data_IF_086362920553
#
_entry.id   IF_086362920553
#
_cell.length_a   1.000
_cell.length_b   1.000
_cell.length_c   1.000
_cell.angle_alpha   90.00
_cell.angle_beta   90.00
_cell.angle_gamma   90.00
#
_symmetry.space_group_name_H-M   'P 1'
#
loop_
_entity.id
_entity.type
_entity.pdbx_description
1 polymer ?
#
# COMPACT_ATOMS: atom_id res chain seq x y z
N UNK A 1 3.17 15.25 -7.19
CA UNK A 1 1.73 15.69 -6.64
C UNK A 1 1.43 14.54 -5.46
N UNK A 2 0.19 14.89 -4.99
CA UNK A 2 -0.52 13.85 -3.79
C UNK A 2 -0.74 12.93 -4.67
N UNK A 3 -1.05 12.44 -5.54
CA UNK A 3 -1.30 11.15 -6.26
C UNK A 3 -0.35 10.70 -6.83
N UNK A 4 1.07 11.06 -7.32
CA UNK A 4 2.02 10.06 -7.28
C UNK A 4 2.85 9.19 -6.38
N UNK A 5 2.53 10.46 -5.37
CA UNK A 5 3.10 10.27 -3.98
C UNK A 5 2.29 8.40 -3.40
N UNK A 6 1.26 8.96 -3.33
CA UNK A 6 0.08 7.86 -3.37
C UNK A 6 0.19 6.54 -4.17
N UNK A 7 0.41 6.88 -5.25
CA UNK A 7 0.43 5.76 -6.31
C UNK A 7 1.81 5.15 -6.14
N UNK A 8 2.91 5.89 -5.80
CA UNK A 8 4.46 4.90 -5.47
C UNK A 8 4.03 4.19 -4.26
N UNK A 9 3.00 4.83 -3.55
CA UNK A 9 3.20 4.23 -2.02
C UNK A 9 2.68 2.63 -2.36
N UNK A 10 1.17 2.91 -2.79
CA UNK A 10 0.81 1.42 -3.14
C UNK A 10 1.01 0.82 -4.00
N UNK A 11 2.31 0.94 -4.83
CA UNK A 11 3.03 -0.26 -5.42
C UNK A 11 4.20 -0.71 -4.47
N UNK A 12 4.44 -0.19 -3.81
CA UNK A 12 5.88 -0.34 -2.69
C UNK A 12 5.28 -1.54 -1.57
N UNK A 13 4.14 -0.77 -1.14
CA UNK A 13 3.63 -1.84 -0.06
C UNK A 13 2.07 -2.26 -0.52
N UNK A 14 1.80 -2.45 -1.08
CA UNK A 14 0.79 -3.09 -1.44
C UNK A 14 0.81 -4.04 -2.70
N UNK A 15 1.31 -3.48 -4.31
CA UNK A 15 1.28 -4.28 -5.35
C UNK A 15 2.35 -5.20 -5.40
N UNK A 16 3.56 -4.55 -5.52
CA UNK A 16 5.15 -4.86 -5.46
C UNK A 16 5.70 -5.43 -3.72
N UNK A 17 4.65 -6.05 -2.54
CA UNK A 17 4.71 -6.55 -1.40
C UNK A 17 5.31 -7.54 -1.33
N UNK A 18 5.47 -8.95 -2.70
CA UNK A 18 6.41 -9.70 -1.85
C UNK A 18 7.57 -9.49 -2.70
N UNK A 19 7.70 -8.61 -3.49
CA UNK A 19 9.13 -8.02 -3.42
C UNK A 19 10.31 -7.33 -2.12
N UNK A 20 8.69 -6.45 -2.20
CA UNK A 20 9.03 -5.76 -0.86
C UNK A 20 9.61 -6.73 0.43
N UNK A 21 8.66 -7.99 0.98
CA UNK A 21 8.80 -8.57 2.16
C UNK A 21 10.09 -8.82 1.88
N UNK A 22 10.35 -9.75 0.74
CA UNK A 22 11.47 -10.59 0.64
C UNK A 22 13.04 -9.89 0.99
N UNK A 23 13.02 -8.17 0.63
CA UNK A 23 13.80 -7.09 0.48
C UNK A 23 14.03 -6.75 2.08
N UNK A 24 13.27 -7.01 2.93
CA UNK A 24 13.16 -6.36 4.41
C UNK A 24 13.12 -7.65 5.50
N UNK A 25 13.47 -8.92 4.97
CA UNK A 25 12.91 -10.25 5.10
C UNK A 25 11.99 -10.40 6.29
N UNK A 26 11.10 -10.09 5.82
CA UNK A 26 9.72 -10.41 6.18
C UNK A 26 9.23 -11.46 5.30
N UNK A 27 8.65 -12.56 6.38
CA UNK A 27 8.31 -14.26 6.22
C UNK A 27 6.73 -14.06 5.59
N UNK A 28 5.88 -13.40 6.66
CA UNK A 28 4.27 -13.54 6.49
C UNK A 28 3.60 -13.21 4.93
N UNK A 29 2.97 -14.75 4.80
CA UNK A 29 2.23 -14.60 3.41
C UNK A 29 0.87 -13.96 3.63
N UNK A 30 0.32 -14.17 2.76
CA UNK A 30 -1.52 -13.43 2.63
C UNK A 30 -2.04 -12.00 3.00
N UNK A 31 -0.82 -11.33 3.50
CA UNK A 31 -0.73 -9.85 4.21
C UNK A 31 -0.30 -8.72 3.15
N UNK A 32 -0.46 -7.56 3.04
CA UNK A 32 0.60 -6.52 2.70
C UNK A 32 0.57 -5.67 3.78
N UNK A 33 1.83 -4.75 3.65
CA UNK A 33 1.82 -3.36 4.70
C UNK A 33 0.66 -3.05 4.69
N UNK A 34 0.00 -2.34 3.94
CA UNK A 34 -1.08 -1.83 3.60
C UNK A 34 -2.16 -2.22 4.41
N UNK A 35 -2.90 -3.56 4.25
CA UNK A 35 -3.43 -4.40 4.55
C UNK A 35 -2.92 -6.18 5.23
N UNK A 36 -2.19 -5.40 6.37
CA UNK A 36 -1.85 -6.66 7.51
C UNK A 36 -2.90 -7.41 7.83
N UNK A 37 -3.76 -7.53 7.95
CA UNK A 37 -4.74 -8.42 8.30
C UNK A 37 -4.54 -8.86 9.76
N UNK A 38 -4.07 -8.15 10.62
CA UNK A 38 -3.70 -8.18 11.92
C UNK A 38 -4.88 -6.85 12.73
N UNK A 39 -5.35 -7.79 13.97
CA UNK A 39 -6.41 -7.26 15.12
C UNK A 39 -5.21 -5.81 15.43
N UNK A 40 -4.19 -6.28 15.36
CA UNK A 40 -3.17 -4.90 16.41
C UNK A 40 -2.12 -4.30 15.41
N UNK A 41 -2.44 -3.73 14.60
CA UNK A 41 -1.92 -2.86 13.45
C UNK A 41 -0.30 -2.40 13.77
N UNK A 42 -0.28 -2.44 15.31
CA UNK A 42 1.10 -2.22 15.45
C UNK A 42 2.13 -2.90 16.48
N UNK A 43 2.09 -4.34 15.96
CA UNK A 43 2.88 -5.24 16.29
C UNK A 43 3.67 -5.28 15.05
N UNK A 44 4.75 -5.96 15.47
CA UNK A 44 6.02 -5.99 15.03
C UNK A 44 6.39 -4.61 14.07
N UNK A 45 5.64 -3.51 13.92
CA UNK A 45 5.77 -1.89 13.21
C UNK A 45 5.57 -0.95 14.06
N UNK A 46 5.94 -1.03 14.93
CA UNK A 46 5.24 0.41 16.26
C UNK A 46 4.63 1.38 15.68
N UNK A 47 4.88 2.29 14.56
CA UNK A 47 4.39 3.50 14.17
C UNK A 47 3.57 3.07 12.81
N UNK A 48 2.77 1.71 11.87
CA UNK A 48 2.31 1.31 11.07
C UNK A 48 0.87 1.52 11.32
N UNK A 49 0.47 1.33 12.79
CA UNK A 49 -1.69 1.66 12.68
C UNK A 49 -1.32 3.07 12.74
N UNK A 50 -0.48 4.24 13.04
CA UNK A 50 -0.19 5.48 13.06
C UNK A 50 -0.45 6.08 11.39
N UNK A 51 0.37 5.30 11.16
CA UNK A 51 0.83 5.55 9.25
C UNK A 51 -0.46 5.08 8.62
N UNK A 52 -0.88 3.91 9.11
CA UNK A 52 -2.77 3.41 7.62
C UNK A 52 -3.73 4.13 8.44
N UNK A 53 -3.85 4.86 9.67
CA UNK A 53 -4.65 5.69 10.22
C UNK A 53 -4.88 6.61 8.80
N UNK A 54 -3.25 7.34 8.68
CA UNK A 54 -3.48 8.81 7.96
C UNK A 54 -3.55 8.61 6.74
N UNK A 55 -3.21 7.26 6.48
CA UNK A 55 -3.18 7.00 4.65
C UNK A 55 -4.38 6.80 4.04
N UNK A 56 -4.99 6.18 5.46
CA UNK A 56 -6.68 6.03 5.17
C UNK A 56 -7.81 7.78 5.18
N UNK A 57 -7.38 8.11 5.74
CA UNK A 57 -8.12 9.84 5.87
C UNK A 57 -7.82 10.17 4.79
N UNK A 58 -6.09 10.38 3.84
CA UNK A 58 -5.59 10.88 2.77
C UNK A 58 -6.16 9.78 1.40
N UNK A 59 -6.13 8.88 1.42
CA UNK A 59 -7.36 8.02 0.13
C UNK A 59 -8.79 8.42 0.76
N UNK A 60 -9.60 8.93 1.38
CA UNK A 60 -11.04 9.17 1.51
C UNK A 60 -10.46 10.47 1.10
N UNK A 61 -9.64 11.61 1.21
CA UNK A 61 -10.06 13.16 1.13
C UNK A 61 -9.75 13.30 -0.76
N UNK A 62 -9.04 12.26 -1.06
CA UNK A 62 -8.36 12.07 -2.36
C UNK A 62 -10.03 11.92 -3.16
N UNK A 63 -10.73 10.75 -2.74
CA UNK A 63 -11.60 10.09 -2.88
C UNK A 63 -12.92 10.86 -3.05
N UNK A 64 -12.73 11.94 -2.17
CA UNK A 64 -13.73 13.35 -2.04
C UNK A 64 -13.42 13.84 -2.96
N UNK A 65 -12.04 14.47 -3.26
CA UNK A 65 -11.98 15.55 -4.41
C UNK A 65 -11.77 15.01 -6.09
N UNK A 66 -12.24 13.58 -5.96
CA UNK A 66 -12.44 13.30 -7.32
C UNK A 66 -10.77 12.77 -7.65
N UNK A 67 -9.41 12.78 -7.04
CA UNK A 67 -8.58 12.38 -7.16
C UNK A 67 -8.52 10.57 -7.01
N UNK A 68 -7.53 10.02 -8.01
CA UNK A 68 -7.26 8.40 -7.96
C UNK A 68 -5.09 8.81 -8.03
N UNK A 69 -4.72 7.31 -7.30
CA UNK A 69 -3.32 7.42 -7.69
C UNK A 69 -2.71 7.61 -9.23
N UNK A 70 -1.81 7.94 -9.44
CA UNK A 70 -1.35 8.07 -10.63
C UNK A 70 0.07 7.19 -10.24
N UNK A 71 -0.07 5.86 -10.89
CA UNK A 71 0.89 4.87 -10.95
C UNK A 71 2.30 5.24 -11.87
N UNK A 72 3.43 5.15 -10.97
CA UNK A 72 4.59 5.16 -12.08
C UNK A 72 4.48 4.56 -12.88
N UNK A 73 3.92 3.18 -13.22
CA UNK A 73 3.92 2.43 -14.66
C UNK A 73 2.71 2.01 -14.22
N UNK A 74 2.25 1.34 -15.79
CA UNK A 74 0.92 0.44 -15.60
C UNK A 74 0.86 -0.99 -14.46
N UNK A 75 0.08 -1.26 -13.80
CA UNK A 75 0.35 -2.40 -12.52
C UNK A 75 0.17 -3.95 -13.44
N UNK A 76 -0.17 -4.13 -14.86
CA UNK A 76 0.17 -5.37 -15.61
C UNK A 76 1.69 -5.31 -15.69
N UNK A 77 2.79 -4.27 -15.27
CA UNK A 77 4.25 -4.72 -15.64
C UNK A 77 4.28 -4.73 -14.04
N UNK A 78 3.53 -5.48 -13.36
CA UNK A 78 4.29 -5.91 -11.90
C UNK A 78 3.96 -7.49 -12.47
N UNK A 79 5.02 -8.15 -11.49
CA UNK A 79 4.55 -9.59 -11.00
C UNK A 79 3.31 -9.93 -10.95
N UNK A 80 2.63 -10.98 -11.49
CA UNK A 80 1.09 -11.35 -11.17
C UNK A 80 0.14 -10.18 -11.61
N UNK A 81 0.10 -9.27 -12.50
CA UNK A 81 -0.11 -8.39 -12.85
C UNK A 81 -1.38 -8.28 -12.22
N UNK A 82 -1.22 -7.33 -10.97
CA UNK A 82 -2.78 -7.57 -9.89
C UNK A 82 -3.62 -5.92 -10.23
N UNK A 83 -5.06 -6.30 -10.50
CA UNK A 83 -5.69 -5.92 -10.36
C UNK A 83 -5.94 -4.52 -9.44
N UNK A 84 -6.00 -3.17 -9.82
CA UNK A 84 -6.46 -2.19 -8.89
C UNK A 84 -7.72 -2.36 -7.91
N UNK A 85 -7.15 -2.05 -6.60
CA UNK A 85 -8.24 -1.96 -5.30
C UNK A 85 -8.62 -0.95 -4.87
N UNK A 86 -7.90 -0.07 -5.30
CA UNK A 86 -8.95 1.27 -5.13
C UNK A 86 -9.62 1.87 -6.55
#
# INVERSE_FOLDING_TARGET
MLSEFVGAFEVVFRYDWEYTKTMIGDEEDGATFIEPGLEDETNDWGARGALLEKYRRLVEAMKKNGLSPAFPFPLENLPGAPKRVW
#
